data_IF_229810169229
#
_entry.id   IF_229810169229
#
_cell.length_a   1.000
_cell.length_b   1.000
_cell.length_c   1.000
_cell.angle_alpha   90.00
_cell.angle_beta   90.00
_cell.angle_gamma   90.00
#
_symmetry.space_group_name_H-M   'P 1'
#
loop_
_entity.id
_entity.type
_entity.pdbx_description
1 polymer ?
#
# COMPACT_ATOMS: atom_id res chain seq x y z
N UNK A 1 23.70 -0.27 -33.35
CA UNK A 1 22.97 -1.43 -33.82
C UNK A 1 22.34 -1.22 -32.61
N UNK A 2 20.24 -0.79 -32.93
CA UNK A 2 19.87 -0.53 -31.32
C UNK A 2 19.07 -2.28 -30.85
N UNK A 3 18.21 -1.99 -30.22
CA UNK A 3 17.39 -2.80 -29.53
C UNK A 3 15.98 -3.18 -31.06
N UNK A 4 16.01 -4.85 -31.03
CA UNK A 4 15.70 -5.43 -32.11
C UNK A 4 14.12 -5.61 -31.65
N UNK A 5 12.98 -4.63 -32.00
CA UNK A 5 11.73 -4.50 -31.51
C UNK A 5 10.62 -4.20 -32.92
N UNK A 6 9.70 -5.21 -33.50
CA UNK A 6 9.19 -5.11 -34.65
C UNK A 6 7.88 -5.34 -34.53
N UNK A 7 7.40 -5.23 -32.62
CA UNK A 7 6.07 -5.22 -32.20
C UNK A 7 5.77 -3.95 -32.03
N UNK A 8 4.60 -3.75 -30.83
CA UNK A 8 3.72 -2.69 -30.28
C UNK A 8 4.15 -2.79 -28.50
N UNK A 9 4.32 -4.12 -28.33
CA UNK A 9 5.10 -4.34 -27.14
C UNK A 9 6.23 -3.63 -26.73
N UNK A 10 6.26 -2.82 -25.15
CA UNK A 10 7.60 -1.92 -24.76
C UNK A 10 8.47 -3.22 -24.48
N UNK A 11 9.66 -3.02 -24.34
CA UNK A 11 10.80 -4.19 -24.33
C UNK A 11 10.96 -3.41 -22.99
N UNK A 12 11.27 -2.00 -22.27
CA UNK A 12 11.29 -1.80 -21.58
C UNK A 12 10.51 -1.73 -20.51
N UNK A 13 10.22 -3.54 -19.60
CA UNK A 13 9.01 -3.16 -18.77
C UNK A 13 9.58 -2.76 -17.25
N UNK A 14 8.56 -1.99 -16.16
CA UNK A 14 8.69 -2.32 -14.96
C UNK A 14 9.28 -3.66 -14.12
N UNK A 15 10.55 -3.32 -13.73
CA UNK A 15 10.43 -4.89 -12.74
C UNK A 15 10.26 -3.91 -11.47
N UNK A 16 9.82 -5.28 -10.60
CA UNK A 16 9.45 -4.73 -9.39
C UNK A 16 10.64 -5.51 -8.15
N UNK A 17 11.21 -4.87 -7.49
CA UNK A 17 12.47 -5.38 -6.51
C UNK A 17 11.48 -5.71 -4.96
N UNK A 18 11.25 -7.17 -4.00
CA UNK A 18 11.03 -6.80 -2.78
C UNK A 18 12.26 -7.33 -1.90
N UNK A 19 12.11 -6.25 -0.75
CA UNK A 19 13.47 -6.79 0.05
C UNK A 19 12.44 -6.38 1.50
N UNK A 20 12.47 -7.35 2.18
CA UNK A 20 11.64 -7.94 3.54
C UNK A 20 12.65 -8.07 5.07
N UNK A 21 12.34 -7.01 6.01
CA UNK A 21 13.01 -6.89 7.02
C UNK A 21 12.29 -7.35 8.27
N UNK A 22 12.87 -8.52 8.97
CA UNK A 22 12.40 -9.27 10.00
C UNK A 22 12.66 -8.74 11.46
N UNK A 23 11.86 -8.28 12.84
CA UNK A 23 12.26 -8.31 14.21
C UNK A 23 11.18 -8.96 14.79
N UNK A 24 11.67 -9.45 15.62
CA UNK A 24 11.15 -10.81 16.63
C UNK A 24 11.28 -10.21 18.04
N UNK A 25 9.57 -10.00 18.06
CA UNK A 25 10.04 -9.03 19.65
C UNK A 25 9.17 -9.89 20.91
N UNK A 26 9.90 -10.44 21.91
CA UNK A 26 8.96 -11.24 23.10
C UNK A 26 7.52 -10.61 23.67
N UNK A 27 7.19 -11.41 23.76
CA UNK A 27 5.75 -11.46 24.51
C UNK A 27 5.87 -11.90 25.77
N UNK A 28 5.05 -11.19 26.73
CA UNK A 28 4.58 -11.62 27.59
C UNK A 28 2.94 -11.51 27.92
N UNK A 29 2.32 -12.11 28.71
CA UNK A 29 0.66 -12.16 29.23
C UNK A 29 0.15 -11.94 28.06
N UNK A 30 0.23 -12.41 26.68
CA UNK A 30 -0.99 -12.01 25.67
C UNK A 30 -0.28 -10.53 25.14
N UNK A 31 0.12 -9.83 25.45
CA UNK A 31 1.24 -8.36 25.18
C UNK A 31 2.51 -8.32 24.92
N UNK A 32 3.24 -7.21 23.78
CA UNK A 32 4.65 -7.32 24.67
C UNK A 32 5.16 -7.42 25.20
N UNK A 33 6.34 -7.90 25.66
CA UNK A 33 7.82 -7.56 26.53
C UNK A 33 7.82 -6.34 26.72
N UNK A 34 8.19 -6.32 28.24
CA UNK A 34 8.43 -4.47 28.58
C UNK A 34 9.72 -4.59 27.87
N UNK A 35 9.67 -3.15 27.37
CA UNK A 35 10.66 -2.49 26.67
C UNK A 35 10.46 -3.00 24.89
N UNK A 36 9.59 -3.75 24.55
CA UNK A 36 9.88 -4.24 23.15
C UNK A 36 8.67 -2.79 22.50
N UNK A 37 8.19 -2.32 22.63
CA UNK A 37 7.73 -1.00 22.21
C UNK A 37 8.27 -0.31 21.79
N UNK A 38 9.42 -0.14 22.58
CA UNK A 38 11.14 1.32 22.34
C UNK A 38 11.76 0.14 21.47
N UNK A 39 12.02 -0.81 21.46
CA UNK A 39 12.41 -1.78 20.49
C UNK A 39 12.48 -1.71 19.29
N UNK A 40 11.05 -1.55 19.36
CA UNK A 40 10.17 -1.74 17.79
C UNK A 40 10.31 -0.62 17.41
N UNK A 41 10.14 1.08 18.07
CA UNK A 41 10.19 2.28 17.70
C UNK A 41 11.80 2.65 17.38
N UNK A 42 12.48 2.27 17.86
CA UNK A 42 13.88 2.36 17.77
C UNK A 42 14.61 1.28 16.18
N UNK A 43 14.10 0.40 16.02
CA UNK A 43 14.51 -0.10 14.84
C UNK A 43 14.05 0.24 13.82
N UNK A 44 12.00 0.90 13.72
CA UNK A 44 11.85 1.61 12.44
C UNK A 44 12.58 2.46 12.64
N UNK A 45 12.94 3.63 13.02
CA UNK A 45 13.96 4.78 13.07
C UNK A 45 14.76 4.62 12.13
N UNK A 46 15.85 3.30 12.40
CA UNK A 46 17.39 2.94 12.13
C UNK A 46 17.03 2.28 10.78
N UNK A 47 15.91 1.69 10.56
CA UNK A 47 15.27 1.07 9.23
C UNK A 47 14.78 2.30 8.19
N UNK A 48 14.94 3.56 8.82
CA UNK A 48 13.90 4.81 7.89
C UNK A 48 12.49 3.97 7.70
N UNK A 49 12.08 3.60 8.16
CA UNK A 49 10.66 3.02 7.30
C UNK A 49 9.69 4.31 7.72
N UNK A 50 9.12 4.19 6.19
CA UNK A 50 8.25 5.64 6.12
C UNK A 50 7.30 5.16 4.74
N UNK A 51 6.86 6.03 4.16
CA UNK A 51 5.81 5.92 3.36
C UNK A 51 6.33 4.87 2.04
N UNK A 52 5.48 4.09 1.83
CA UNK A 52 5.56 3.24 0.79
C UNK A 52 6.29 2.00 1.52
N UNK A 53 6.66 1.84 2.70
CA UNK A 53 6.81 0.53 3.56
C UNK A 53 5.23 0.14 3.68
N UNK A 54 5.47 -1.31 3.81
CA UNK A 54 4.38 -2.25 4.70
C UNK A 54 4.45 -2.58 5.91
N UNK A 55 3.94 -2.28 6.44
CA UNK A 55 4.55 -3.70 8.33
C UNK A 55 3.00 -4.31 8.59
N UNK A 56 3.70 -5.79 8.86
CA UNK A 56 2.58 -6.86 8.95
C UNK A 56 3.50 -7.48 10.18
N UNK A 57 2.52 -8.19 11.17
CA UNK A 57 2.58 -9.04 12.17
C UNK A 57 2.31 -10.57 11.50
N UNK A 58 3.62 -11.37 11.90
CA UNK A 58 3.38 -12.77 12.44
C UNK A 58 3.11 -13.03 13.16
N UNK A 59 2.14 -13.62 13.67
CA UNK A 59 2.21 -14.07 15.28
C UNK A 59 1.03 -15.55 14.63
N UNK A 60 1.90 -16.98 14.39
CA UNK A 60 1.45 -17.99 13.77
C UNK A 60 0.15 -19.14 14.66
N UNK A 61 1.14 -18.68 15.93
CA UNK A 61 0.79 -19.45 17.41
C UNK A 61 -0.24 -18.53 18.25
N UNK A 62 0.02 -17.37 18.20
CA UNK A 62 -1.54 -16.10 18.71
C UNK A 62 -1.15 -16.06 20.43
N UNK A 63 -0.10 -15.87 20.23
CA UNK A 63 1.17 -15.85 21.63
C UNK A 63 0.64 -13.78 21.98
N UNK A 64 0.31 -13.23 21.06
CA UNK A 64 0.10 -11.86 21.20
C UNK A 64 -1.12 -11.08 21.14
N UNK A 65 -2.27 -11.53 21.27
CA UNK A 65 -3.77 -11.05 20.12
C UNK A 65 -3.51 -9.55 20.53
N UNK A 66 -3.11 -9.16 22.36
CA UNK A 66 -3.24 -7.31 22.53
C UNK A 66 -2.13 -7.07 22.06
N UNK A 67 -0.88 -7.15 21.25
CA UNK A 67 -0.12 -6.58 21.37
C UNK A 67 -0.12 -5.90 20.01
N UNK A 68 -1.19 -6.30 18.91
CA UNK A 68 -1.40 -5.84 17.52
C UNK A 68 -2.07 -4.26 18.08
N UNK A 69 -2.59 -3.61 19.00
CA UNK A 69 -2.97 -2.55 19.58
C UNK A 69 -1.74 -1.60 19.57
N UNK A 70 -0.93 -2.32 20.34
CA UNK A 70 0.74 -1.49 21.26
C UNK A 70 1.50 -1.10 19.77
N UNK A 71 1.34 -2.78 19.07
CA UNK A 71 2.40 -1.98 17.71
C UNK A 71 1.53 -1.09 16.93
N UNK A 72 0.11 -1.06 16.54
CA UNK A 72 -0.34 -0.60 15.89
C UNK A 72 -0.04 0.94 16.13
N UNK A 73 0.11 1.28 17.81
CA UNK A 73 0.13 2.53 17.71
C UNK A 73 1.71 3.19 17.86
N UNK A 74 2.31 2.31 18.10
CA UNK A 74 3.98 2.33 17.35
C UNK A 74 4.00 2.75 15.89
N UNK A 75 3.27 1.88 14.94
CA UNK A 75 3.49 1.97 13.68
C UNK A 75 2.72 3.58 13.20
N UNK A 76 1.61 3.85 13.87
CA UNK A 76 0.59 5.40 13.60
C UNK A 76 1.50 6.12 13.75
N UNK A 77 2.41 6.29 14.77
CA UNK A 77 3.41 7.57 15.45
C UNK A 77 4.58 7.51 13.91
N UNK A 78 4.89 6.02 13.35
CA UNK A 78 5.10 6.80 11.54
C UNK A 78 4.39 7.03 10.64
N UNK A 79 3.50 7.30 10.52
CA UNK A 79 2.32 7.48 9.69
C UNK A 79 1.78 6.62 8.81
N UNK A 80 1.98 5.40 9.16
CA UNK A 80 1.68 4.16 8.55
C UNK A 80 0.40 3.63 9.60
N UNK A 81 0.06 2.16 8.79
CA UNK A 81 -0.68 1.45 8.86
C UNK A 81 -0.44 -0.30 8.76
N UNK A 82 -1.42 -0.44 10.06
CA UNK A 82 -0.67 -2.50 9.70
C UNK A 82 -1.42 -2.93 8.41
N UNK A 83 -0.45 -3.28 7.86
CA UNK A 83 -1.00 -4.69 6.75
C UNK A 83 -1.64 -5.59 7.33
N UNK A 84 -2.95 -5.87 6.43
CA UNK A 84 -3.73 -7.24 6.34
C UNK A 84 -2.82 -8.11 5.79
N UNK A 85 -1.81 -8.19 5.33
CA UNK A 85 -1.52 -9.47 4.19
C UNK A 85 -0.31 -10.13 5.35
N UNK A 86 -0.36 -11.56 5.16
CA UNK A 86 0.10 -12.52 5.87
C UNK A 86 1.58 -12.37 5.43
N UNK A 87 2.61 -12.14 6.13
CA UNK A 87 3.90 -11.45 5.52
C UNK A 87 4.83 -13.11 5.37
N UNK A 88 5.29 -13.01 4.36
CA UNK A 88 6.26 -14.73 3.86
C UNK A 88 7.45 -14.35 4.97
N UNK A 89 7.43 -15.34 5.59
CA UNK A 89 8.60 -14.95 6.73
C UNK A 89 9.56 -16.10 6.53
N UNK A 90 10.84 -16.42 6.13
CA UNK A 90 12.06 -17.53 5.91
C UNK A 90 12.44 -18.67 7.10
N UNK A 91 11.78 -17.90 8.05
CA UNK A 91 12.38 -18.71 8.91
C UNK A 91 10.94 -19.07 9.90
N UNK A 92 10.64 -19.76 10.82
CA UNK A 92 9.28 -19.89 12.12
C UNK A 92 10.04 -18.58 12.94
N UNK A 93 8.54 -18.09 13.86
CA UNK A 93 9.07 -17.42 14.71
C UNK A 93 9.14 -18.15 15.49
N UNK A 94 9.93 -17.50 16.42
CA UNK A 94 10.64 -18.26 17.99
C UNK A 94 9.30 -18.30 18.88
N UNK A 95 8.95 -19.53 19.85
CA UNK A 95 7.83 -19.35 21.50
C UNK A 95 8.03 -18.16 21.89
N UNK A 96 7.30 -17.68 22.01
CA UNK A 96 7.02 -16.56 23.13
C UNK A 96 7.32 -15.68 22.36
N UNK A 97 7.54 -14.98 21.27
CA UNK A 97 7.74 -13.70 20.38
C UNK A 97 6.67 -14.14 19.19
N UNK A 98 6.82 -12.69 18.82
CA UNK A 98 5.90 -12.25 17.22
C UNK A 98 6.89 -11.70 16.65
N UNK A 99 6.72 -11.90 15.40
CA UNK A 99 7.28 -11.09 14.28
C UNK A 99 7.39 -9.53 13.43
N UNK A 100 7.42 -9.05 13.62
CA UNK A 100 7.00 -7.67 12.84
C UNK A 100 8.05 -7.95 11.61
N UNK A 101 7.36 -7.40 10.38
CA UNK A 101 8.09 -7.79 8.60
C UNK A 101 7.68 -6.46 8.53
N UNK A 102 8.84 -5.45 8.27
CA UNK A 102 8.91 -4.54 7.43
C UNK A 102 8.86 -4.79 5.45
N UNK A 103 7.94 -5.11 4.96
CA UNK A 103 8.30 -4.87 3.60
C UNK A 103 8.61 -3.64 2.64
N UNK A 104 9.78 -3.91 2.17
CA UNK A 104 10.03 -2.50 1.37
C UNK A 104 9.79 -2.75 -0.75
N UNK A 105 9.61 -2.52 -1.37
CA UNK A 105 9.19 -2.34 -2.64
C UNK A 105 9.80 -1.01 -3.45
N UNK A 106 10.37 -1.53 -4.80
CA UNK A 106 10.96 -0.72 -5.27
C UNK A 106 10.68 -1.16 -6.79
N UNK A 107 10.12 -0.22 -7.74
CA UNK A 107 9.78 -0.50 -8.78
C UNK A 107 10.99 0.50 -10.19
N UNK A 108 11.15 -0.18 -11.28
CA UNK A 108 12.41 0.86 -11.79
C UNK A 108 12.13 0.16 -13.04
N UNK A 109 12.39 0.66 -14.32
CA UNK A 109 12.26 0.63 -15.70
C UNK A 109 14.58 0.67 -16.34
N UNK A 110 14.92 -0.75 -16.40
CA UNK A 110 16.14 -0.88 -16.37
C UNK A 110 16.13 -0.39 -18.07
N UNK A 111 17.85 0.40 -18.34
CA UNK A 111 18.26 0.50 -19.62
C UNK A 111 17.58 1.29 -20.42
N UNK A 112 16.19 2.45 -19.39
CA UNK A 112 16.31 3.75 -19.82
C UNK A 112 17.06 4.73 -19.41
N UNK A 113 17.21 6.21 -20.06
CA UNK A 113 16.82 5.88 -21.33
C UNK A 113 18.04 4.76 -22.26
N UNK A 114 17.29 4.74 -23.34
CA UNK A 114 18.41 3.80 -24.23
C UNK A 114 18.84 4.70 -25.70
N UNK A 115 19.90 4.86 -25.81
CA UNK A 115 20.45 5.33 -26.83
C UNK A 115 21.28 4.39 -28.15
N UNK A 116 21.14 3.24 -28.06
CA UNK A 116 21.53 2.19 -28.17
C UNK A 116 21.17 2.52 -30.49
N UNK A 117 19.61 3.11 -30.97
CA UNK A 117 19.36 3.80 -32.14
C UNK A 117 19.77 5.15 -31.83
N UNK A 118 20.17 5.73 -32.78
CA UNK A 118 20.05 7.48 -33.73
C UNK A 118 18.55 7.15 -34.77
N UNK A 119 18.27 8.11 -34.70
CA UNK A 119 17.02 8.95 -35.64
C UNK A 119 17.27 8.58 -36.55
N UNK A 120 18.33 8.13 -37.15
CA UNK A 120 18.21 7.57 -38.82
C UNK A 120 16.85 6.65 -39.63
N UNK A 121 16.68 6.91 -40.54
CA UNK A 121 15.69 6.19 -40.90
C UNK A 121 15.77 4.54 -40.49
N UNK A 122 14.50 3.71 -40.01
CA UNK A 122 14.31 2.63 -39.65
C UNK A 122 13.72 1.97 -41.26
N UNK A 123 14.49 0.81 -41.71
CA UNK A 123 13.55 0.03 -42.99
C UNK A 123 12.93 -1.31 -42.46
N UNK A 124 13.48 -1.67 -41.29
CA UNK A 124 13.42 -2.97 -40.74
C UNK A 124 12.22 -3.22 -39.91
N UNK A 125 11.38 -1.97 -39.92
CA UNK A 125 10.17 -1.33 -38.70
C UNK A 125 10.01 -1.58 -37.54
N UNK A 126 11.26 -1.43 -37.08
CA UNK A 126 11.41 -1.52 -35.54
C UNK A 126 10.90 -0.39 -34.77
N UNK A 127 10.42 -0.22 -33.24
CA UNK A 127 9.87 0.73 -33.10
C UNK A 127 11.15 1.75 -32.37
N UNK A 128 11.00 2.77 -32.24
CA UNK A 128 12.28 3.47 -31.15
C UNK A 128 12.97 2.80 -30.14
N UNK A 129 14.29 2.95 -30.27
CA UNK A 129 15.14 2.29 -28.39
C UNK A 129 13.85 2.53 -27.59
N UNK A 130 13.69 3.99 -27.08
CA UNK A 130 13.41 4.42 -25.93
C UNK A 130 11.53 4.15 -25.71
N UNK A 131 11.15 3.26 -26.84
CA UNK A 131 10.00 2.64 -26.75
C UNK A 131 9.35 2.00 -25.56
N UNK A 132 8.55 2.74 -25.20
CA UNK A 132 7.59 2.79 -23.67
C UNK A 132 8.69 3.20 -22.04
N UNK A 133 9.97 3.71 -22.88
CA UNK A 133 10.68 4.31 -21.63
C UNK A 133 9.71 5.47 -20.96
N UNK A 134 9.32 6.16 -21.20
CA UNK A 134 9.09 7.77 -21.10
C UNK A 134 7.71 7.23 -20.04
N UNK A 135 6.54 6.12 -20.40
CA UNK A 135 5.77 6.00 -19.96
C UNK A 135 5.70 4.77 -18.92
N UNK A 136 6.38 3.77 -18.99
CA UNK A 136 6.81 2.86 -18.07
C UNK A 136 7.66 3.36 -16.89
N UNK A 137 8.34 4.22 -16.98
CA UNK A 137 8.93 5.11 -16.30
C UNK A 137 8.49 5.60 -15.22
N UNK A 138 7.44 6.57 -15.96
CA UNK A 138 6.53 7.46 -15.24
C UNK A 138 5.43 6.38 -14.39
N UNK A 139 4.98 5.46 -14.87
CA UNK A 139 4.37 4.83 -14.36
C UNK A 139 4.79 3.74 -12.83
N UNK A 140 6.15 3.32 -13.16
CA UNK A 140 7.05 2.77 -12.18
C UNK A 140 7.36 3.78 -10.49
N UNK A 141 7.14 4.89 -11.18
CA UNK A 141 7.77 6.26 -10.48
C UNK A 141 6.25 6.66 -9.53
N UNK A 142 4.95 6.53 -10.27
CA UNK A 142 3.94 7.30 -9.46
C UNK A 142 3.24 6.37 -9.03
N UNK A 143 3.26 4.57 -9.22
CA UNK A 143 2.47 4.15 -8.42
C UNK A 143 3.13 3.79 -6.80
N UNK A 144 1.51 3.93 -6.24
CA UNK A 144 1.87 3.95 -4.44
C UNK A 144 2.61 2.66 -4.66
N UNK A 145 2.17 1.01 -4.98
CA UNK A 145 2.37 0.10 -4.66
C UNK A 145 3.03 -0.68 -5.19
N UNK A 146 4.43 -0.44 -5.68
CA UNK A 146 5.08 -1.77 -6.67
C UNK A 146 4.94 -2.93 -6.89
N UNK A 147 3.71 -3.59 -6.15
CA UNK A 147 3.49 -4.97 -5.82
C UNK A 147 2.11 -5.29 -7.09
N UNK A 148 1.79 -3.93 -7.27
CA UNK A 148 0.22 -3.71 -7.75
C UNK A 148 0.91 -3.78 -9.70
N UNK A 149 2.14 -3.49 -9.86
CA UNK A 149 2.40 -3.59 -11.50
C UNK A 149 2.73 -5.24 -11.54
N UNK A 150 3.00 -6.39 -10.83
CA UNK A 150 3.03 -7.60 -10.99
C UNK A 150 1.75 -8.50 -10.69
N UNK A 151 0.99 -8.64 -9.66
CA UNK A 151 -0.68 -8.60 -9.25
C UNK A 151 -1.85 -7.93 -9.82
N UNK A 152 -0.84 -6.88 -9.79
CA UNK A 152 -2.67 -6.11 -9.27
C UNK A 152 -3.25 -5.89 -8.14
N UNK A 153 -3.94 -4.49 -7.97
CA UNK A 153 -4.63 -4.56 -6.24
C UNK A 153 -5.47 -5.12 -6.79
N UNK A 154 -5.53 -6.75 -5.99
CA UNK A 154 -6.79 -7.75 -5.39
C UNK A 154 -7.59 -6.80 -4.58
N UNK A 155 -8.82 -7.76 -5.22
CA UNK A 155 -10.16 -7.02 -4.19
C UNK A 155 -10.51 -6.59 -2.94
N UNK A 156 -10.00 -5.04 -3.17
CA UNK A 156 -10.11 -4.54 -2.00
C UNK A 156 -11.50 -4.05 -2.17
N UNK A 157 -12.45 -4.99 -1.17
CA UNK A 157 -13.89 -5.11 -0.75
C UNK A 157 -14.68 -4.08 -2.15
N UNK A 158 -14.69 -5.05 -2.89
CA UNK A 158 -15.50 -4.10 -4.14
C UNK A 158 -16.05 -3.20 -4.18
N UNK A 159 -15.85 -1.85 -3.84
CA UNK A 159 -16.93 -0.85 -3.96
C UNK A 159 -18.19 -1.31 -4.91
N UNK A 160 -19.14 -1.14 -4.09
CA UNK A 160 -20.54 -2.13 -5.22
C UNK A 160 -21.55 -0.37 -5.49
N UNK A 161 -21.31 -0.10 -6.77
CA UNK A 161 -21.74 1.11 -7.24
C UNK A 161 -22.82 0.96 -6.57
N UNK A 162 -24.07 -0.18 -6.36
CA UNK A 162 -25.32 -0.59 -6.19
C UNK A 162 -25.57 0.38 -4.88
N UNK A 163 -25.07 -0.18 -4.07
CA UNK A 163 -25.27 0.09 -2.68
C UNK A 163 -24.61 1.97 -2.12
N UNK A 164 -23.61 2.45 -3.24
CA UNK A 164 -23.14 3.64 -3.32
C UNK A 164 -24.14 4.98 -3.76
N UNK A 165 -24.94 4.40 -4.99
CA UNK A 165 -25.96 4.58 -5.70
C UNK A 165 -27.23 5.40 -5.17
N UNK A 166 -27.67 4.20 -3.74
CA UNK A 166 -28.35 4.04 -3.16
C UNK A 166 -28.68 5.41 -2.00
N UNK A 167 -27.09 5.22 -1.49
CA UNK A 167 -27.22 6.75 -0.97
C UNK A 167 -27.32 7.87 -2.11
N UNK A 168 -26.83 7.90 -2.77
CA UNK A 168 -26.85 9.33 -3.70
C UNK A 168 -28.15 9.31 -4.13
N UNK A 169 -28.77 8.67 -4.30
CA UNK A 169 -30.56 8.54 -4.85
C UNK A 169 -31.16 9.21 -3.64
N UNK A 170 -31.04 8.75 -1.97
CA UNK A 170 -31.62 8.50 -1.53
C UNK A 170 -31.62 10.39 -0.61
N UNK A 171 -30.06 11.07 -0.98
CA UNK A 171 -29.94 12.34 -0.74
C UNK A 171 -30.37 12.98 -1.87
N UNK A 172 -31.18 12.56 -3.16
CA UNK A 172 -31.46 13.37 -4.20
C UNK A 172 -33.20 13.68 -4.12
N UNK A 173 -33.83 12.58 -3.58
CA UNK A 173 -34.94 12.35 -3.10
C UNK A 173 -35.34 12.76 -1.86
N UNK A 174 -34.25 13.78 -0.94
CA UNK A 174 -34.34 14.04 0.56
C UNK A 174 -35.40 14.92 -0.03
N UNK A 175 -36.68 15.24 0.71
CA UNK A 175 -36.49 16.42 0.47
C UNK A 175 -36.27 17.34 1.74
N UNK A 176 -36.07 18.81 0.83
CA UNK A 176 -35.60 19.48 1.71
C UNK A 176 -36.30 20.60 3.38
N UNK A 177 -35.44 20.46 3.92
CA UNK A 177 -36.01 20.44 5.49
C UNK A 177 -36.71 21.82 5.68
N UNK A 178 -36.40 22.81 4.39
CA UNK A 178 -37.40 23.87 4.35
C UNK A 178 -38.56 23.88 3.42
N UNK A 179 -38.76 22.90 2.76
CA UNK A 179 -40.19 22.76 2.05
C UNK A 179 -41.64 22.71 2.95
N UNK A 180 -41.06 22.15 4.33
CA UNK A 180 -42.31 22.05 5.08
C UNK A 180 -42.26 23.27 6.64
N UNK A 181 -41.74 23.57 6.57
CA UNK A 181 -41.35 24.29 7.97
C UNK A 181 -42.54 25.25 8.37
N UNK A 182 -43.91 25.09 8.71
CA UNK A 182 -44.39 25.24 10.15
C UNK A 182 -43.31 24.97 11.13
N UNK A 183 -42.90 26.65 10.97
CA UNK A 183 -41.83 26.97 12.55
C UNK A 183 -42.72 25.93 13.82
N UNK A 184 -42.64 25.05 14.57
CA UNK A 184 -43.09 24.49 16.10
C UNK A 184 -42.38 26.01 16.93
N UNK A 185 -43.77 26.68 17.32
CA UNK A 185 -43.13 27.63 18.02
C UNK A 185 -43.34 26.50 19.43
N UNK A 186 -42.39 26.23 20.38
CA UNK A 186 -42.56 26.23 21.28
C UNK A 186 -43.09 27.17 22.49
N UNK A 187 -44.12 26.98 23.04
CA UNK A 187 -44.61 27.45 24.26
C UNK A 187 -43.88 27.49 25.33
N UNK A 188 -43.04 28.77 25.56
CA UNK A 188 -42.34 29.04 26.59
C UNK A 188 -43.37 29.69 28.24
N UNK A 189 -44.22 28.19 28.58
CA UNK A 189 -44.76 28.60 29.63
C UNK A 189 -44.59 29.28 31.02
N UNK A 190 -44.59 30.39 30.87
CA UNK A 190 -44.30 31.08 32.16
C UNK A 190 -45.82 30.99 32.95
N UNK A 191 -45.46 30.70 34.34
CA UNK A 191 -45.61 31.36 35.55
C UNK A 191 -44.54 30.68 36.31
#
# INVERSE_FOLDING_TARGET
MGTENRGLESVHQPIVSRANYALDLGTAGGTLAQGEARRLAGWMTTMRVGYGDRVAIDDPAGEAPMARAEIADVVAGYGLLLSPDTPVTQAPVSPGAIRIVVTRMRADVPGCPDWSRDASIDIASHTSSNYGCAMNRNLAAMVARPEDLVRGSGDAETYDPASSFKAIDVYRRAVPTGANNALRSETAGGK
#
